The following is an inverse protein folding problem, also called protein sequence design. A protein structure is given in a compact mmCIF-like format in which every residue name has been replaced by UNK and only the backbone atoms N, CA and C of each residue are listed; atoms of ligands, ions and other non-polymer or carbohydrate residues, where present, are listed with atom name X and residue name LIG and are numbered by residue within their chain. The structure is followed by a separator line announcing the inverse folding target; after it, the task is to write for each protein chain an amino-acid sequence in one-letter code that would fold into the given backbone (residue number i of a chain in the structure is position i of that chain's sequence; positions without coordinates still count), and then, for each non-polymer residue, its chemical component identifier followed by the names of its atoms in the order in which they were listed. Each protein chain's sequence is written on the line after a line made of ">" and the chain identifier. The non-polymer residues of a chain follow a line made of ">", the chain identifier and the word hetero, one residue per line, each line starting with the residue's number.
data_IF_303515086492
#
_entry.id   IF_303515086492
#
_cell.length_a   1.000
_cell.length_b   1.000
_cell.length_c   1.000
_cell.angle_alpha   90.00
_cell.angle_beta   90.00
_cell.angle_gamma   90.00
#
_symmetry.space_group_name_H-M   'P 1'
#
loop_
_entity.id
_entity.type
_entity.pdbx_description
1 polymer ?
#
# COMPACT_ATOMS: atom_id res chain seq x y z
N UNK A 1 -3.13 10.72 -8.45
CA UNK A 1 -1.60 10.46 -8.43
C UNK A 1 -1.69 9.95 -6.99
N UNK A 2 -1.32 8.92 -6.76
CA UNK A 2 -1.05 9.02 -4.96
C UNK A 2 0.49 8.69 -4.74
N UNK A 3 0.53 9.24 -3.75
CA UNK A 3 2.01 9.82 -3.43
C UNK A 3 2.11 9.30 -1.77
N UNK A 4 3.22 8.13 -1.37
CA UNK A 4 3.07 7.90 -0.05
C UNK A 4 4.32 8.27 0.29
N UNK A 5 4.23 9.13 1.38
CA UNK A 5 5.58 9.36 2.25
C UNK A 5 5.73 8.77 3.36
N UNK A 6 6.67 7.46 3.34
CA UNK A 6 6.86 6.51 4.71
C UNK A 6 8.35 7.17 5.51
N UNK A 7 7.82 7.97 6.61
CA UNK A 7 9.04 8.25 7.48
C UNK A 7 10.35 7.44 7.73
N UNK A 8 11.28 7.72 8.07
CA UNK A 8 12.30 7.31 7.93
C UNK A 8 13.05 5.69 8.78
N UNK A 9 11.57 4.69 8.32
CA UNK A 9 12.34 3.41 8.59
C UNK A 9 12.37 2.32 6.99
N UNK A 10 13.13 1.58 6.87
CA UNK A 10 13.68 1.01 5.57
C UNK A 10 12.78 0.13 5.45
N UNK A 11 12.04 -0.12 5.08
CA UNK A 11 10.98 -1.64 5.41
C UNK A 11 11.17 -2.20 4.20
N UNK A 12 11.86 -3.59 3.83
CA UNK A 12 11.94 -4.41 2.96
C UNK A 12 10.61 -4.27 1.87
N UNK A 13 10.91 -3.69 0.61
CA UNK A 13 9.73 -4.67 -0.62
C UNK A 13 10.05 -5.39 -0.49
N UNK A 14 9.04 -6.14 -0.74
CA UNK A 14 9.54 -8.14 -0.74
C UNK A 14 8.63 -9.07 -2.20
N UNK A 15 7.60 -7.96 -2.64
CA UNK A 15 7.15 -8.61 -3.78
C UNK A 15 6.15 -7.21 -4.08
N UNK A 16 6.35 -7.01 -5.51
CA UNK A 16 5.15 -6.30 -5.81
C UNK A 16 4.39 -6.50 -7.32
N UNK A 17 3.10 -6.15 -7.97
CA UNK A 17 2.38 -7.09 -8.95
C UNK A 17 1.16 -6.21 -9.05
N UNK A 18 0.78 -7.00 -10.28
CA UNK A 18 -0.82 -5.75 -10.64
C UNK A 18 -1.74 -7.07 -10.59
N UNK A 19 -3.32 -6.66 -10.88
CA UNK A 19 -3.68 -7.15 -11.34
C UNK A 19 -3.53 -8.35 -12.89
N UNK A 20 -3.96 -9.20 -12.43
CA UNK A 20 -3.96 -10.58 -13.19
C UNK A 20 -4.30 -11.03 -14.34
N UNK A 21 -5.35 -9.43 -14.69
CA UNK A 21 -6.23 -10.19 -15.50
C UNK A 21 -5.27 -9.29 -16.93
N UNK A 22 -4.48 -8.39 -16.61
CA UNK A 22 -3.76 -7.35 -17.14
C UNK A 22 -4.17 -6.19 -17.64
N UNK A 23 -5.78 -6.24 -17.08
CA UNK A 23 -6.37 -4.79 -17.60
C UNK A 23 -6.20 -3.36 -16.98
N UNK A 24 -4.66 -3.49 -15.94
CA UNK A 24 -4.30 -2.25 -15.26
C UNK A 24 -5.13 -2.05 -13.77
N UNK A 25 -6.23 -2.86 -13.11
CA UNK A 25 -7.21 -2.50 -12.77
C UNK A 25 -6.87 -2.04 -11.04
N UNK A 26 -5.85 -2.69 -10.65
CA UNK A 26 -5.06 -2.30 -9.48
C UNK A 26 -3.61 -2.71 -9.34
N UNK A 27 -2.68 -2.53 -8.99
CA UNK A 27 -1.47 -2.26 -8.56
C UNK A 27 -0.65 -2.69 -6.86
N UNK A 28 -0.37 -3.30 -6.55
CA UNK A 28 0.52 -3.92 -5.01
C UNK A 28 2.02 -4.01 -4.87
N UNK A 29 2.19 -3.51 -3.73
CA UNK A 29 3.31 -3.46 -3.17
C UNK A 29 3.42 -4.28 -1.58
N UNK A 30 4.01 -5.63 -1.31
CA UNK A 30 4.16 -6.05 -0.16
C UNK A 30 5.42 -5.43 0.57
N UNK A 31 5.24 -5.28 1.66
CA UNK A 31 6.00 -4.42 3.06
C UNK A 31 6.59 -5.84 3.72
N UNK A 32 7.70 -6.38 4.08
CA UNK A 32 8.13 -7.86 4.99
C UNK A 32 7.67 -6.95 6.07
N UNK A 33 6.90 -7.69 6.89
CA UNK A 33 6.99 -8.01 8.12
C UNK A 33 7.79 -9.02 9.14
N UNK A 34 7.55 -9.07 10.56
CA UNK A 34 8.40 -9.81 11.26
C UNK A 34 7.54 -11.13 11.85
N UNK A 35 7.83 -12.07 11.21
CA UNK A 35 7.46 -13.36 11.88
C UNK A 35 7.09 -13.42 12.89
N UNK A 36 5.75 -13.85 13.37
CA UNK A 36 5.45 -13.98 15.02
C UNK A 36 5.46 -15.11 15.12
N UNK A 37 6.55 -15.75 16.03
CA UNK A 37 6.16 -17.33 17.00
C UNK A 37 5.21 -16.84 17.64
N UNK A 38 4.85 -18.23 16.92
CA UNK A 38 3.68 -18.58 18.22
C UNK A 38 4.56 -18.79 19.15
N UNK A 39 3.79 -18.49 20.15
CA UNK A 39 4.30 -19.07 21.60
C UNK A 39 3.72 -20.44 21.85
N UNK A 40 5.01 -21.45 22.31
CA UNK A 40 4.61 -22.82 22.45
C UNK A 40 5.63 -23.00 23.60
N UNK A 41 5.30 -23.20 25.03
CA UNK A 41 5.88 -24.03 26.19
C UNK A 41 6.90 -22.92 27.02
N UNK A 42 5.54 -22.82 28.55
CA UNK A 42 5.73 -23.28 29.42
C UNK A 42 4.69 -23.07 30.02
N UNK A 43 3.48 -23.20 30.30
CA UNK A 43 2.50 -23.55 31.08
C UNK A 43 2.18 -24.65 32.04
N UNK A 44 2.09 -24.89 33.20
CA UNK A 44 2.39 -25.99 33.73
C UNK A 44 0.64 -26.65 33.89
N UNK A 45 -0.23 -25.72 32.93
CA UNK A 45 -1.93 -25.98 33.44
C UNK A 45 -2.54 -27.03 32.65
N UNK A 46 -1.93 -27.67 31.64
CA UNK A 46 -1.64 -29.14 31.17
C UNK A 46 -3.64 -29.19 30.32
N UNK A 47 -3.87 -27.95 30.04
CA UNK A 47 -5.19 -28.11 28.95
C UNK A 47 -5.12 -27.76 27.78
N UNK A 48 -4.41 -29.05 26.69
CA UNK A 48 -4.32 -29.55 25.30
C UNK A 48 -5.59 -29.38 24.33
N UNK A 49 -5.72 -28.64 24.24
CA UNK A 49 -6.20 -28.61 22.57
C UNK A 49 -5.52 -28.81 21.94
N UNK A 50 -5.11 -30.16 21.37
CA UNK A 50 -4.70 -30.84 19.99
C UNK A 50 -4.89 -30.07 18.83
N UNK A 51 -4.69 -29.13 17.97
CA UNK A 51 -4.50 -28.74 16.79
C UNK A 51 -3.61 -28.49 16.00
N UNK A 52 -3.39 -29.90 15.85
CA UNK A 52 -2.77 -30.72 14.53
C UNK A 52 -0.83 -29.62 14.45
N UNK A 53 -0.17 -30.49 14.76
CA UNK A 53 1.32 -30.99 14.54
C UNK A 53 1.98 -30.54 13.14
N UNK A 54 1.17 -29.91 11.90
CA UNK A 54 1.91 -29.73 10.55
C UNK A 54 1.23 -27.99 10.38
N UNK A 55 0.69 -26.90 11.23
CA UNK A 55 0.99 -25.75 11.26
C UNK A 55 1.89 -24.91 11.96
N UNK A 56 3.04 -24.93 12.23
CA UNK A 56 3.86 -24.56 13.27
C UNK A 56 4.83 -23.70 11.87
N UNK A 57 4.29 -22.61 11.35
CA UNK A 57 4.90 -21.94 10.35
C UNK A 57 4.69 -20.41 10.69
N UNK A 58 5.80 -20.00 11.38
CA UNK A 58 5.81 -18.59 11.90
C UNK A 58 5.19 -17.71 10.64
N UNK A 59 3.94 -17.30 11.49
CA UNK A 59 2.87 -16.51 10.10
C UNK A 59 3.68 -15.13 10.38
N UNK A 60 4.09 -14.39 9.32
CA UNK A 60 5.08 -13.10 8.67
C UNK A 60 3.41 -12.34 8.83
N UNK A 61 3.49 -11.03 9.71
CA UNK A 61 2.15 -9.53 9.65
C UNK A 61 3.32 -8.64 8.49
N UNK A 62 2.85 -9.60 7.58
CA UNK A 62 3.26 -8.51 6.03
C UNK A 62 2.49 -7.59 5.61
N UNK A 63 2.33 -6.42 5.41
CA UNK A 63 1.37 -5.49 4.51
C UNK A 63 1.59 -5.16 3.33
N UNK A 64 0.65 -5.60 2.84
CA UNK A 64 0.25 -5.46 1.23
C UNK A 64 -0.63 -3.68 1.01
N UNK A 65 0.24 -2.89 0.28
CA UNK A 65 -0.31 -1.64 -0.07
C UNK A 65 -1.03 -1.87 -1.40
N UNK A 66 -2.42 -1.39 -1.96
CA UNK A 66 -2.64 -1.47 -2.81
C UNK A 66 -3.39 -0.51 -3.44
N UNK A 67 -3.32 -0.12 -4.50
CA UNK A 67 -3.86 0.96 -5.52
C UNK A 67 -4.58 0.85 -6.50
N UNK A 68 -5.76 1.18 -6.52
CA UNK A 68 -7.06 0.93 -7.18
C UNK A 68 -7.74 1.78 -8.30
N UNK A 69 -7.94 1.37 -9.58
CA UNK A 69 -9.33 2.25 -10.16
C UNK A 69 -10.28 1.23 -10.44
N UNK A 70 -11.42 2.06 -10.05
CA UNK A 70 -12.87 1.56 -10.62
C UNK A 70 -13.44 2.25 -11.77
N UNK A 71 -13.61 1.53 -12.82
CA UNK A 71 -14.09 2.34 -14.44
C UNK A 71 -15.42 2.69 -14.13
N UNK A 72 -14.75 4.31 -14.47
CA UNK A 72 -16.58 4.86 -14.62
C UNK A 72 -18.34 3.94 -14.89
N UNK A 73 -18.80 4.57 -14.84
CA UNK A 73 -20.68 4.13 -15.33
C UNK A 73 -20.17 3.59 -16.56
N UNK A 74 -21.05 2.67 -17.24
CA UNK A 74 -21.95 2.59 -18.85
C UNK A 74 -21.50 4.01 -19.20
N UNK A 75 -20.64 4.22 -20.24
CA UNK A 75 -20.49 5.28 -21.02
C UNK A 75 -21.09 5.46 -22.86
N UNK A 76 -20.90 6.62 -23.52
CA UNK A 76 -21.17 6.56 -24.65
C UNK A 76 -20.00 6.13 -25.88
N UNK A 77 -18.52 6.63 -25.04
CA UNK A 77 -17.68 6.57 -25.35
C UNK A 77 -16.73 5.23 -25.32
N UNK A 78 -16.17 4.93 -26.69
CA UNK A 78 -15.63 3.26 -26.79
C UNK A 78 -14.21 3.06 -26.16
N UNK A 79 -13.64 4.91 -25.93
CA UNK A 79 -12.24 4.82 -25.32
C UNK A 79 -12.49 4.89 -24.22
N UNK A 80 -13.42 4.93 -23.42
CA UNK A 80 -13.56 4.47 -21.89
C UNK A 80 -13.10 3.14 -21.14
N UNK A 81 -12.57 3.46 -19.91
CA UNK A 81 -12.32 2.38 -19.61
C UNK A 81 -13.38 1.28 -19.22
N UNK A 82 -14.26 1.67 -18.82
CA UNK A 82 -14.85 0.66 -19.05
C UNK A 82 -15.65 -0.15 -20.31
N UNK A 83 -16.13 0.14 -21.63
CA UNK A 83 -15.70 0.20 -22.80
C UNK A 83 -14.97 -1.33 -23.09
N UNK A 84 -13.50 -1.09 -22.80
CA UNK A 84 -12.40 -1.34 -22.84
C UNK A 84 -12.35 -2.72 -22.18
N UNK A 85 -12.19 -2.54 -20.85
CA UNK A 85 -12.95 -4.05 -20.11
C UNK A 85 -13.79 -4.80 -20.22
N UNK A 86 -15.20 -3.85 -21.10
CA UNK A 86 -16.10 -4.75 -21.56
C UNK A 86 -15.88 -5.51 -22.77
N UNK A 87 -14.90 -5.17 -23.72
CA UNK A 87 -14.31 -5.86 -24.59
C UNK A 87 -13.16 -6.90 -24.32
N UNK A 88 -12.81 -6.57 -23.70
CA UNK A 88 -12.19 -7.88 -22.77
C UNK A 88 -12.61 -8.63 -22.53
N UNK A 89 -13.56 -8.69 -21.54
CA UNK A 89 -14.37 -9.43 -20.99
C UNK A 89 -15.13 -10.28 -22.00
N UNK A 90 -15.93 -9.71 -23.03
CA UNK A 90 -16.49 -9.99 -24.30
C UNK A 90 -15.92 -11.06 -24.71
N UNK A 91 -14.40 -10.91 -25.33
CA UNK A 91 -13.50 -11.93 -25.95
C UNK A 91 -13.20 -12.89 -25.25
N UNK A 92 -13.32 -13.08 -23.69
CA UNK A 92 -13.43 -14.44 -22.91
C UNK A 92 -14.60 -14.71 -22.88
N UNK A 93 -15.23 -14.83 -23.46
CA UNK A 93 -17.28 -15.11 -23.27
C UNK A 93 -18.03 -14.47 -22.07
N UNK A 94 -17.48 -13.76 -21.56
CA UNK A 94 -17.73 -13.55 -19.57
C UNK A 94 -18.58 -12.38 -19.66
N UNK A 95 -20.04 -12.13 -19.93
CA UNK A 95 -21.04 -11.38 -20.09
C UNK A 95 -20.98 -10.88 -18.63
N UNK A 96 -19.93 -9.73 -17.86
CA UNK A 96 -19.92 -9.77 -17.02
C UNK A 96 -19.98 -7.94 -16.73
N UNK A 97 -20.28 -7.34 -15.47
CA UNK A 97 -20.09 -6.15 -15.53
C UNK A 97 -18.56 -5.76 -14.71
N UNK A 98 -17.65 -4.78 -15.47
CA UNK A 98 -16.39 -4.68 -15.01
C UNK A 98 -16.06 -3.62 -13.99
N UNK A 99 -17.43 -2.95 -13.67
CA UNK A 99 -17.56 -2.42 -12.22
C UNK A 99 -17.55 -3.70 -10.99
N UNK A 100 -18.81 -4.18 -11.37
CA UNK A 100 -18.89 -5.07 -9.85
C UNK A 100 -17.38 -6.45 -9.80
N UNK A 101 -16.92 -6.76 -11.22
CA UNK A 101 -16.19 -7.94 -11.41
C UNK A 101 -14.55 -7.65 -10.57
N UNK A 102 -14.59 -5.74 -10.63
CA UNK A 102 -13.11 -5.53 -9.97
C UNK A 102 -13.35 -5.32 -8.50
N UNK A 103 -14.71 -5.74 -7.88
CA UNK A 103 -14.87 -5.62 -6.64
C UNK A 103 -14.58 -6.85 -5.76
N UNK A 104 -15.70 -8.21 -6.83
CA UNK A 104 -15.47 -9.37 -6.49
C UNK A 104 -14.02 -9.78 -6.84
N UNK A 105 -13.38 -9.28 -7.55
CA UNK A 105 -12.12 -9.75 -7.92
C UNK A 105 -10.70 -9.41 -6.80
N UNK A 106 -11.09 -8.00 -6.22
CA UNK A 106 -10.60 -7.62 -5.24
C UNK A 106 -10.60 -8.18 -4.14
N UNK A 107 -11.68 -8.36 -3.61
CA UNK A 107 -11.77 -8.90 -2.30
C UNK A 107 -11.57 -10.50 -2.46
N UNK A 108 -11.15 -11.41 -3.20
CA UNK A 108 -10.83 -12.76 -3.75
C UNK A 108 -9.42 -12.44 -3.37
N UNK A 109 -8.27 -11.18 -4.00
CA UNK A 109 -7.15 -11.30 -3.67
C UNK A 109 -6.67 -10.43 -2.39
N UNK A 110 -8.04 -9.82 -1.35
CA UNK A 110 -7.47 -9.63 -0.47
C UNK A 110 -7.71 -10.32 0.64
N UNK A 111 -8.50 -11.32 0.21
CA UNK A 111 -8.58 -12.64 0.83
C UNK A 111 -7.74 -13.71 0.76
N UNK A 112 -6.92 -13.61 0.20
CA UNK A 112 -6.11 -14.34 -0.37
C UNK A 112 -4.22 -14.28 0.83
N UNK A 113 -4.40 -12.52 0.67
CA UNK A 113 -3.27 -12.00 1.49
C UNK A 113 -3.68 -12.17 2.75
N UNK A 114 -4.89 -11.91 3.32
CA UNK A 114 -4.73 -12.15 4.78
C UNK A 114 -4.89 -13.94 4.81
N UNK A 115 -5.10 -14.58 4.45
CA UNK A 115 -4.98 -16.20 4.39
C UNK A 115 -3.46 -16.67 4.65
N UNK A 116 -2.65 -15.79 4.00
CA UNK A 116 -0.83 -15.47 4.06
C UNK A 116 -0.85 -15.05 5.18
N UNK A 117 -2.24 -14.48 6.31
CA UNK A 117 -1.17 -13.56 7.72
C UNK A 117 -1.06 -11.99 7.15
N UNK A 118 -1.07 -11.15 5.96
CA UNK A 118 -0.97 -10.41 5.94
C UNK A 118 -1.90 -8.79 6.34
N UNK A 119 -1.69 -7.93 6.29
CA UNK A 119 -2.60 -6.75 6.47
C UNK A 119 -2.64 -5.87 5.30
N UNK A 120 -3.99 -5.69 5.20
CA UNK A 120 -4.04 -5.08 3.54
C UNK A 120 -4.19 -2.90 3.94
N UNK A 121 -3.51 -2.57 3.08
CA UNK A 121 -4.19 -0.87 2.72
C UNK A 121 -4.60 -0.81 1.37
N UNK A 122 -5.50 -0.31 1.30
CA UNK A 122 -6.41 -0.02 -0.27
C UNK A 122 -6.52 1.58 -0.09
N UNK A 123 -5.87 1.74 -1.34
CA UNK A 123 -6.32 2.64 -1.89
C UNK A 123 -6.75 2.94 -2.77
N UNK A 124 -8.81 3.97 -3.19
CA UNK A 124 -9.02 3.57 -4.21
C UNK A 124 -9.80 4.65 -4.57
N UNK A 125 -9.44 4.81 -6.28
CA UNK A 125 -10.84 5.64 -6.49
C UNK A 125 -11.60 4.69 -7.14
N UNK A 126 -12.87 4.99 -6.02
CA UNK A 126 -14.04 4.04 -6.61
C UNK A 126 -15.19 4.41 -7.20
N UNK A 127 -14.83 5.69 -8.50
CA UNK A 127 -16.20 6.42 -8.98
C UNK A 127 -17.80 6.05 -8.98
N UNK A 128 -17.51 6.17 -7.23
CA UNK A 128 -18.74 5.89 -6.55
C UNK A 128 -18.83 6.46 -5.21
N UNK A 129 -19.76 7.07 -4.74
CA UNK A 129 -20.08 7.88 -3.67
C UNK A 129 -19.80 6.77 -2.40
N UNK A 130 -18.81 7.14 -1.94
CA UNK A 130 -18.52 6.17 -1.28
C UNK A 130 -19.20 6.07 0.47
N UNK A 131 -19.86 7.71 0.62
CA UNK A 131 -20.57 7.92 1.76
C UNK A 131 -22.01 7.06 1.78
N UNK A 132 -22.20 6.63 1.31
CA UNK A 132 -23.93 5.30 0.86
C UNK A 132 -23.83 4.33 2.05
N UNK A 133 -24.18 3.87 2.71
CA UNK A 133 -24.09 2.76 3.68
C UNK A 133 -25.28 1.91 2.88
N UNK A 134 -25.20 1.30 1.95
CA UNK A 134 -26.75 0.38 1.31
C UNK A 134 -25.82 -0.83 1.06
N UNK A 135 -26.70 -2.20 0.99
CA UNK A 135 -26.17 -3.07 0.89
C UNK A 135 -25.24 -3.67 -0.43
N UNK A 136 -25.61 -2.79 -1.31
CA UNK A 136 -24.58 -2.56 -2.79
C UNK A 136 -24.07 -1.90 -3.02
N UNK A 137 -23.37 -0.89 -1.77
CA UNK A 137 -22.64 -0.30 -2.09
C UNK A 137 -20.91 -0.35 -1.69
N UNK A 138 -20.11 0.36 -2.55
CA UNK A 138 -18.86 -0.26 -2.66
C UNK A 138 -18.35 -0.87 -1.43
N UNK A 139 -18.49 0.38 0.11
CA UNK A 139 -18.18 0.22 1.48
C UNK A 139 -18.32 -0.82 2.00
N UNK A 140 -19.90 -1.67 1.87
CA UNK A 140 -20.74 -2.63 2.68
C UNK A 140 -19.75 -3.97 1.63
N UNK A 141 -19.61 -4.39 0.47
CA UNK A 141 -19.06 -4.82 -0.15
C UNK A 141 -17.26 -5.46 0.61
N UNK A 142 -16.58 -4.12 0.50
CA UNK A 142 -15.75 -4.04 1.10
C UNK A 142 -15.33 -4.49 2.56
N UNK A 143 -16.36 -4.45 3.68
CA UNK A 143 -16.88 -4.25 4.62
C UNK A 143 -16.81 -5.83 5.29
N UNK A 144 -17.85 -6.72 4.24
CA UNK A 144 -17.84 -8.07 4.19
C UNK A 144 -16.49 -8.64 3.92
N UNK A 145 -15.83 -8.31 3.04
CA UNK A 145 -14.51 -8.62 2.90
C UNK A 145 -13.41 -8.30 3.97
N UNK A 146 -13.86 -7.83 5.00
CA UNK A 146 -13.31 -7.40 6.39
C UNK A 146 -11.93 -6.15 6.16
N UNK A 147 -12.74 -5.44 5.14
CA UNK A 147 -11.59 -3.94 5.31
C UNK A 147 -12.76 -3.01 5.59
N UNK A 148 -12.28 -1.95 6.22
CA UNK A 148 -12.95 -0.58 7.36
C UNK A 148 -12.15 0.70 6.25
N UNK A 149 -13.20 1.58 5.92
CA UNK A 149 -12.90 2.65 5.53
C UNK A 149 -12.58 3.57 7.03
N UNK A 150 -11.54 4.26 6.25
CA UNK A 150 -10.67 4.52 7.34
C UNK A 150 -10.69 6.69 7.93
N UNK A 151 -11.64 7.00 6.58
CA UNK A 151 -11.27 8.74 6.52
C UNK A 151 -12.29 9.15 6.92
N UNK A 152 -13.81 8.15 6.52
CA UNK A 152 -15.49 8.64 7.05
C UNK A 152 -15.57 8.23 8.50
N UNK A 153 -14.64 7.60 9.34
CA UNK A 153 -15.51 7.74 10.29
C UNK A 153 -14.49 8.85 11.39
N UNK A 154 -14.09 9.34 10.76
CA UNK A 154 -13.08 10.75 11.39
C UNK A 154 -13.88 12.03 10.69
N UNK A 155 -13.86 11.87 9.95
CA UNK A 155 -14.29 13.28 8.88
C UNK A 155 -15.80 13.30 8.42
N UNK A 156 -16.42 14.29 8.11
CA UNK A 156 -17.73 14.16 7.70
C UNK A 156 -17.14 13.89 5.45
N UNK A 157 -18.45 13.06 5.30
CA UNK A 157 -17.70 13.20 3.61
C UNK A 157 -17.44 14.14 3.28
N UNK A 158 -16.40 14.15 2.78
CA UNK A 158 -15.59 15.28 1.36
C UNK A 158 -15.44 15.37 0.61
N UNK A 159 -15.91 16.06 -0.53
CA UNK A 159 -15.60 15.89 -1.90
C UNK A 159 -14.38 15.38 -2.66
N UNK A 160 -13.89 14.37 -3.28
CA UNK A 160 -12.41 14.04 -3.33
C UNK A 160 -12.25 14.19 -4.75
N UNK A 161 -12.77 15.16 -5.70
CA UNK A 161 -13.14 15.19 -7.40
C UNK A 161 -13.34 16.70 -7.21
N UNK A 162 -12.63 17.64 -8.15
CA UNK A 162 -13.47 18.95 -8.62
C UNK A 162 -14.26 19.34 -9.21
N UNK A 163 -14.42 18.51 -10.32
CA UNK A 163 -16.09 17.85 -11.07
C UNK A 163 -16.99 17.24 -10.21
N UNK A 164 -16.87 17.10 -8.95
CA UNK A 164 -18.10 16.61 -8.38
C UNK A 164 -19.44 17.14 -8.21
N UNK A 165 -20.40 17.15 -8.84
CA UNK A 165 -21.51 18.08 -8.68
C UNK A 165 -22.44 17.64 -7.48
N UNK A 166 -22.32 16.73 -7.09
CA UNK A 166 -22.73 16.22 -5.67
C UNK A 166 -22.69 16.17 -4.49
N UNK A 167 -20.94 16.59 -4.12
CA UNK A 167 -20.35 16.89 -2.72
C UNK A 167 -19.92 15.62 -2.09
N UNK A 168 -19.91 14.73 -2.81
CA UNK A 168 -19.62 13.03 -1.89
C UNK A 168 -17.97 12.45 -2.52
N UNK A 169 -17.86 11.79 -1.37
CA UNK A 169 -16.27 10.98 -1.48
C UNK A 169 -16.34 9.63 -2.96
N UNK A 170 -15.19 10.00 -3.78
CA UNK A 170 -15.16 9.18 -4.67
C UNK A 170 -14.12 8.13 -4.56
N UNK A 171 -13.09 8.81 -3.70
CA UNK A 171 -11.60 8.05 -3.60
C UNK A 171 -11.45 7.82 -1.75
N UNK A 172 -10.96 6.87 -1.66
CA UNK A 172 -11.14 6.52 0.05
C UNK A 172 -10.01 5.24 -0.19
N UNK A 173 -9.86 5.44 1.43
CA UNK A 173 -8.35 4.81 1.59
C UNK A 173 -9.43 3.14 2.79
N UNK A 174 -9.12 2.71 2.64
CA UNK A 174 -9.39 0.86 3.37
C UNK A 174 -8.32 0.60 3.84
N UNK A 175 -8.85 0.05 4.89
CA UNK A 175 -7.76 -0.80 6.05
C UNK A 175 -7.97 -2.45 6.09
N UNK A 176 -7.68 -3.16 6.37
CA UNK A 176 -8.20 -4.19 7.24
C UNK A 176 -7.75 -3.74 8.81
N UNK A 177 -8.52 -4.77 9.56
CA UNK A 177 -8.57 -4.40 11.11
C UNK A 177 -7.08 -4.56 12.31
N UNK A 178 -6.18 -4.90 11.20
CA UNK A 178 -4.90 -4.95 11.94
C UNK A 178 -4.16 -4.06 11.93
N UNK A 179 -4.59 -2.78 11.05
CA UNK A 179 -3.88 -1.95 10.72
C UNK A 179 -4.49 -0.46 11.78
N UNK A 180 -3.66 -0.12 12.63
CA UNK A 180 -4.40 0.86 13.12
C UNK A 180 -3.67 2.52 12.90
N UNK A 181 -4.95 2.72 12.27
CA UNK A 181 -5.24 4.60 11.45
C UNK A 181 -4.99 5.37 13.08
N UNK A 182 -3.92 6.25 13.19
CA UNK A 182 -3.84 7.08 14.42
C UNK A 182 -4.23 8.54 13.63
N UNK A 183 -4.13 8.66 12.38
CA UNK A 183 -4.68 9.92 12.23
C UNK A 183 -4.99 9.81 10.52
N UNK A 184 -5.89 10.48 9.89
CA UNK A 184 -6.30 10.78 8.40
C UNK A 184 -7.20 11.48 8.13
N UNK A 185 -7.00 12.28 6.80
CA UNK A 185 -7.58 13.44 6.21
C UNK A 185 -7.50 13.56 4.31
N UNK A 186 -8.08 14.67 4.28
CA UNK A 186 -8.16 15.15 3.02
C UNK A 186 -7.41 16.47 2.66
N UNK A 187 -6.36 16.73 1.86
CA UNK A 187 -5.54 17.62 1.46
C UNK A 187 -6.71 19.03 0.89
N UNK A 188 -6.34 19.90 0.38
CA UNK A 188 -6.84 20.95 -0.53
C UNK A 188 -6.62 20.58 -2.05
N UNK A 189 -7.62 20.86 -3.07
CA UNK A 189 -7.38 20.64 -3.82
C UNK A 189 -5.82 21.20 -4.64
N UNK A 190 -5.05 20.67 -5.49
CA UNK A 190 -4.02 21.37 -6.13
C UNK A 190 -2.93 21.19 -4.60
N UNK A 191 -2.90 21.24 -3.62
CA UNK A 191 -2.05 21.15 -2.12
C UNK A 191 -0.73 20.51 -2.28
N UNK A 192 -1.14 19.09 -2.52
CA UNK A 192 -0.19 18.02 -2.53
C UNK A 192 0.01 17.44 -4.11
N UNK A 193 -0.64 17.30 -4.65
CA UNK A 193 -0.49 16.71 -6.12
C UNK A 193 -1.45 17.79 -7.30
N UNK A 194 -0.79 18.27 -8.21
CA UNK A 194 -2.09 18.60 -9.31
C UNK A 194 -2.71 18.07 -10.15
N UNK A 195 -3.78 18.02 -9.60
CA UNK A 195 -4.67 17.14 -10.07
C UNK A 195 -5.93 17.34 -9.66
N UNK A 196 -6.90 16.76 -10.49
CA UNK A 196 -8.21 17.13 -10.57
C UNK A 196 -9.04 16.84 -9.25
N UNK A 197 -8.31 15.20 -8.61
CA UNK A 197 -8.72 14.79 -7.54
C UNK A 197 -7.47 15.41 -6.46
N UNK A 198 -8.32 16.07 -5.07
CA UNK A 198 -7.42 15.67 -3.80
C UNK A 198 -6.72 14.58 -3.16
N UNK A 199 -5.47 14.91 -2.91
CA UNK A 199 -4.84 13.77 -2.37
C UNK A 199 -5.83 13.48 -0.64
N UNK A 200 -5.98 11.97 -0.50
CA UNK A 200 -6.04 11.51 0.74
C UNK A 200 -4.70 11.00 1.78
N UNK A 201 -4.79 11.08 3.01
CA UNK A 201 -3.66 10.84 3.90
C UNK A 201 -4.28 9.80 5.07
N UNK A 202 -3.32 8.72 5.07
CA UNK A 202 -3.46 8.19 6.78
C UNK A 202 -2.17 8.38 7.65
N UNK A 203 -2.28 8.48 8.86
CA UNK A 203 -0.88 7.84 9.64
C UNK A 203 -1.22 6.39 10.23
N UNK A 204 -0.61 5.73 9.71
CA UNK A 204 -0.55 4.31 10.79
C UNK A 204 0.90 3.76 11.42
N UNK A 205 0.03 2.94 12.74
CA UNK A 205 1.41 2.41 13.45
C UNK A 205 1.88 1.35 12.37
N UNK A 206 3.29 1.91 12.00
CA UNK A 206 3.61 0.58 11.11
C UNK A 206 4.29 -0.75 12.02
N UNK A 207 5.00 0.37 12.95
CA UNK A 207 5.24 -1.46 14.46
C UNK A 207 4.13 -2.08 14.22
N UNK A 208 2.76 -1.67 15.04
CA UNK A 208 1.66 -3.05 14.74
C UNK A 208 1.28 -2.83 13.05
N UNK A 209 1.54 -2.84 12.53
CA UNK A 209 1.18 -3.09 10.85
C UNK A 209 1.97 -4.01 10.50
N UNK A 210 3.05 -3.98 11.05
CA UNK A 210 4.24 -4.87 10.49
C UNK A 210 5.29 -6.22 11.45
N UNK A 211 4.26 -6.02 12.67
CA UNK A 211 4.13 -6.76 13.94
C UNK A 211 5.61 -6.46 14.81
N UNK A 212 5.56 -5.26 15.48
CA UNK A 212 6.32 -4.73 16.21
C UNK A 212 8.28 -5.00 15.71
N UNK A 213 8.25 -4.17 14.35
CA UNK A 213 9.31 -3.61 13.77
C UNK A 213 10.65 -3.27 14.37
N UNK A 214 11.10 -2.97 15.67
CA UNK A 214 12.16 -2.61 16.01
C UNK A 214 13.31 -2.75 14.78
N UNK A 215 13.52 -1.93 14.07
CA UNK A 215 14.96 -2.13 13.12
C UNK A 215 16.27 -2.41 14.55
N UNK A 216 16.80 -3.50 14.53
CA UNK A 216 18.10 -3.46 14.85
C UNK A 216 18.77 -3.05 13.78
N UNK A 217 19.26 -1.48 14.11
CA UNK A 217 20.40 -0.61 13.47
C UNK A 217 21.16 -1.83 14.16
N UNK A 218 21.96 -2.37 13.23
CA UNK A 218 23.05 -2.43 13.41
C UNK A 218 24.09 -1.60 14.23
N UNK A 219 24.20 -1.86 15.54
CA UNK A 219 25.17 -1.43 16.28
C UNK A 219 26.68 -1.74 15.88
N UNK A 220 27.74 -1.45 14.79
CA UNK A 220 28.77 -1.25 14.08
C UNK A 220 29.04 -0.58 15.84
N UNK A 221 29.86 -1.38 16.19
CA UNK A 221 31.03 -0.69 17.42
C UNK A 221 32.19 -0.96 16.55
N UNK A 222 32.45 0.57 16.08
CA UNK A 222 33.40 0.94 15.51
C UNK A 222 34.52 -0.05 16.28
N UNK A 223 35.74 -0.67 15.67
CA UNK A 223 36.58 -0.58 16.08
C UNK A 223 37.39 0.89 16.39
N UNK A 224 37.98 0.85 17.65
CA UNK A 224 38.68 2.08 17.96
C UNK A 224 39.89 2.43 16.39
N UNK A 225 39.85 3.14 16.24
CA UNK A 225 40.75 3.31 14.94
C UNK A 225 42.33 3.34 15.93
N UNK A 226 42.82 2.51 15.47
CA UNK A 226 44.16 2.42 16.12
C UNK A 226 45.40 3.60 15.26
N UNK A 227 46.06 4.65 15.73
CA UNK A 227 46.95 5.54 15.04
C UNK A 227 48.10 5.37 14.79
N UNK A 228 48.30 4.14 15.30
CA UNK A 228 49.31 3.20 15.42
C UNK A 228 50.10 2.79 14.05
N UNK A 229 48.69 2.23 13.32
CA UNK A 229 49.27 1.15 11.86
C UNK A 229 48.59 2.49 11.17
N UNK A 230 49.60 2.45 10.55
CA UNK A 230 49.99 3.63 9.29
C UNK A 230 48.96 2.99 7.51
N UNK A 231 48.95 1.69 7.71
CA UNK A 231 47.60 1.25 6.99
C UNK A 231 46.74 1.39 7.22
N UNK A 232 46.05 1.29 8.29
CA UNK A 232 45.18 1.12 9.07
C UNK A 232 44.33 3.12 8.79
N UNK A 233 45.29 3.77 9.11
CA UNK A 233 45.51 5.05 9.22
C UNK A 233 45.18 5.76 7.41
N UNK A 234 45.72 5.07 6.58
CA UNK A 234 45.83 5.49 4.85
C UNK A 234 44.10 5.24 4.54
N UNK A 235 44.01 3.85 5.17
CA UNK A 235 42.82 2.98 4.92
C UNK A 235 41.66 3.83 4.81
N UNK A 236 41.52 4.59 6.05
CA UNK A 236 40.92 5.02 6.96
C UNK A 236 40.47 6.39 6.21
N UNK A 237 41.74 6.91 5.91
CA UNK A 237 41.56 8.15 5.01
C UNK A 237 40.69 7.91 3.99
N UNK A 238 41.43 7.04 3.11
CA UNK A 238 40.76 7.02 1.58
C UNK A 238 39.42 6.81 2.15
N UNK A 239 39.04 5.92 2.92
CA UNK A 239 37.45 5.59 2.95
C UNK A 239 36.53 6.92 3.57
N UNK A 240 37.43 7.90 4.19
CA UNK A 240 36.67 9.26 5.09
C UNK A 240 36.72 10.05 3.75
N UNK A 241 37.43 10.08 2.77
CA UNK A 241 37.63 11.03 1.64
C UNK A 241 36.57 10.59 0.46
N UNK A 242 36.36 9.16 0.52
CA UNK A 242 35.11 8.53 -0.43
C UNK A 242 33.92 8.94 0.54
N UNK A 243 33.60 8.34 1.60
CA UNK A 243 32.26 8.84 2.40
C UNK A 243 32.23 10.52 2.64
N UNK A 244 33.12 11.02 2.35
CA UNK A 244 32.81 12.83 2.41
C UNK A 244 32.23 13.15 0.86
N UNK A 245 33.10 12.70 0.21
CA UNK A 245 32.66 12.66 -1.55
C UNK A 245 31.49 11.96 -1.78
N UNK A 246 31.19 10.83 -0.77
CA UNK A 246 29.79 10.43 -1.02
C UNK A 246 28.81 11.25 -0.56
N UNK A 247 29.24 12.20 0.78
CA UNK A 247 28.11 12.76 1.30
C UNK A 247 28.13 14.49 0.89
N UNK A 248 29.43 14.68 -0.08
CA UNK A 248 29.28 16.14 -0.54
C UNK A 248 28.60 15.66 -1.86
N UNK A 249 28.48 15.28 -2.70
CA UNK A 249 27.47 14.08 -3.42
C UNK A 249 26.10 14.12 -3.01
N UNK A 250 25.84 13.62 -2.22
CA UNK A 250 24.35 13.71 -1.63
C UNK A 250 24.05 14.51 -0.95
N UNK A 251 24.74 16.11 -1.16
CA UNK A 251 24.12 17.83 -1.01
C UNK A 251 24.26 18.41 -1.90
N UNK A 252 23.70 18.18 -3.00
CA UNK A 252 22.23 19.73 -2.67
C UNK A 252 21.10 18.89 -2.65
N UNK A 253 20.28 19.43 -2.36
CA UNK A 253 18.78 19.28 -2.59
C UNK A 253 18.43 18.26 -1.86
N UNK A 254 17.16 17.82 -0.83
CA UNK A 254 16.33 17.21 -0.74
C UNK A 254 15.29 17.26 -1.29
N UNK A 255 15.37 16.42 -2.75
CA UNK A 255 14.60 15.95 -3.68
C UNK A 255 14.81 14.17 -4.20
N UNK A 256 13.67 13.59 -3.72
CA UNK A 256 13.19 12.54 -4.05
C UNK A 256 14.01 11.31 -4.81
N UNK A 257 14.89 11.32 -3.78
CA UNK A 257 15.62 9.49 -4.16
C UNK A 257 14.57 8.23 -4.08
N UNK A 258 14.11 7.63 -5.27
CA UNK A 258 13.38 7.08 -6.05
C UNK A 258 13.79 5.63 -5.67
N UNK A 259 12.74 4.89 -4.82
CA UNK A 259 12.94 3.77 -4.60
C UNK A 259 12.50 3.22 -5.56
N UNK A 260 13.03 2.71 -6.56
CA UNK A 260 12.79 1.34 -7.59
C UNK A 260 11.21 1.08 -7.92
N UNK A 261 11.17 0.29 -6.39
CA UNK A 261 9.78 -0.33 -6.34
C UNK A 261 8.59 1.04 -6.29
N UNK A 262 8.85 1.90 -5.84
CA UNK A 262 7.87 3.01 -6.13
C UNK A 262 7.96 3.91 -7.16
N UNK A 263 8.86 3.60 -8.00
CA UNK A 263 8.73 4.17 -9.50
C UNK A 263 7.84 3.83 -10.28
N UNK A 264 7.54 1.63 -9.52
CA UNK A 264 6.68 1.11 -10.24
C UNK A 264 5.28 1.28 -10.47
N UNK A 265 5.11 1.72 -9.22
CA UNK A 265 3.76 2.01 -8.65
C UNK A 265 3.13 3.13 -9.24
N UNK A 266 4.29 4.33 -9.10
CA UNK A 266 3.98 5.60 -9.80
C UNK A 266 3.82 5.49 -11.36
N UNK A 267 4.72 5.02 -11.96
CA UNK A 267 5.01 4.91 -13.39
C UNK A 267 3.82 4.28 -13.69
N UNK A 268 3.01 2.93 -13.29
CA UNK A 268 2.13 2.60 -14.19
C UNK A 268 0.62 3.05 -13.55
N UNK A 269 0.69 4.45 -13.07
CA UNK A 269 -0.22 5.15 -12.40
C UNK A 269 -0.09 6.28 -13.61
N UNK A 270 1.07 6.68 -13.93
CA UNK A 270 1.28 7.73 -15.21
C UNK A 270 1.02 6.64 -16.45
N UNK A 271 1.16 5.59 -16.87
CA UNK A 271 1.14 4.62 -18.23
C UNK A 271 -0.80 4.74 -18.26
N UNK A 272 -1.09 4.42 -16.92
CA UNK A 272 -2.93 4.17 -17.08
C UNK A 272 -3.69 5.28 -17.42
N UNK A 273 -2.91 6.95 -16.94
CA UNK A 273 -3.56 7.94 -16.91
C UNK A 273 -2.81 8.95 -18.03
N UNK A 274 -2.22 8.64 -18.59
CA UNK A 274 -1.36 9.51 -19.27
C UNK A 274 -1.13 9.55 -20.84
N UNK A 275 -0.98 7.64 -20.66
CA UNK A 275 -1.06 7.29 -22.36
C UNK A 275 -2.20 6.81 -22.94
N UNK A 276 -3.69 7.16 -22.28
CA UNK A 276 -4.64 7.29 -23.34
C UNK A 276 -5.74 8.31 -23.10
N UNK A 277 -5.02 9.40 -22.97
CA UNK A 277 -6.20 10.58 -22.84
C UNK A 277 -5.58 11.23 -24.41
#
# INVERSE_FOLDING_TARGET
>A
MGRMHLSQVSHRAKESGSDSTGLGRWAYVRLQGKKLKTQGGDDPSGLVLDVNKAVRRSISRDLVIVLAYRPNREGTGESTVWAQQRLYFNSIKRKIDPRKTLVDDLCKQIQKWRDEGCEVLLGINANEDLSVNSPDSIQQRFRECGMEEAILKRHPPTPTHQRNQSNVPIDGIFTTSGVPVLAGGYYAFGEFVESDHRALWIDIDLNTALGNFTSQGSTFKPRKLTLLDKRSVKRYGVGLIRLVQHALEARPIAVVEKCACLECVQNFFLELVLERL
#
